data_IF_447343249994
#
_entry.id   IF_447343249994
#
_cell.length_a   1.000
_cell.length_b   1.000
_cell.length_c   1.000
_cell.angle_alpha   90.00
_cell.angle_beta   90.00
_cell.angle_gamma   90.00
#
_symmetry.space_group_name_H-M   'P 1'
#
loop_
_entity.id
_entity.type
_entity.pdbx_description
1 polymer ?
#
# COMPACT_ATOMS: atom_id res chain seq x y z
N UNK A 1 -7.85 6.79 -14.64
CA UNK A 1 -6.60 7.09 -13.86
C UNK A 1 -6.37 8.75 -14.09
N UNK A 2 -5.84 9.11 -15.11
CA UNK A 2 -5.18 10.43 -15.48
C UNK A 2 -5.45 11.47 -14.43
N UNK A 3 -7.60 11.74 -14.81
CA UNK A 3 -7.58 12.31 -13.90
C UNK A 3 -7.36 12.36 -12.43
N UNK A 4 -7.23 11.10 -12.21
CA UNK A 4 -6.89 11.30 -10.33
C UNK A 4 -5.61 11.90 -10.07
N UNK A 5 -4.32 11.31 -11.10
CA UNK A 5 -3.13 11.84 -10.92
C UNK A 5 -2.84 13.46 -11.06
N UNK A 6 -3.95 13.78 -11.87
CA UNK A 6 -3.50 15.28 -12.62
C UNK A 6 -4.28 16.30 -11.21
N UNK A 7 -5.40 15.49 -10.64
CA UNK A 7 -6.10 16.16 -9.73
C UNK A 7 -4.92 16.50 -8.31
N UNK A 8 -4.53 15.04 -8.16
CA UNK A 8 -3.37 15.10 -6.94
C UNK A 8 -2.22 15.95 -6.99
N UNK A 9 -1.71 15.91 -8.15
CA UNK A 9 -0.49 16.61 -8.45
C UNK A 9 -0.79 18.37 -8.13
N UNK A 10 -1.99 18.58 -8.99
CA UNK A 10 -2.65 19.80 -8.83
C UNK A 10 -2.92 20.17 -7.61
N UNK A 11 -3.39 19.79 -6.76
CA UNK A 11 -3.63 19.20 -5.27
C UNK A 11 -1.80 20.05 -4.30
N UNK A 12 -0.59 19.06 -4.92
CA UNK A 12 0.13 19.44 -3.92
C UNK A 12 1.29 20.26 -4.63
N UNK A 13 0.80 20.36 -5.79
CA UNK A 13 2.00 21.62 -6.93
C UNK A 13 1.09 22.87 -5.68
N UNK A 14 -0.26 22.91 -6.48
CA UNK A 14 -0.97 24.36 -4.60
C UNK A 14 -0.29 24.28 -3.51
N UNK A 15 0.10 23.38 -2.79
CA UNK A 15 0.36 23.02 -1.57
C UNK A 15 0.63 22.46 -1.17
N UNK A 16 2.54 22.62 -1.53
CA UNK A 16 3.65 21.43 -1.42
C UNK A 16 3.68 21.23 0.36
N UNK A 17 2.85 21.60 1.55
CA UNK A 17 2.52 20.97 3.16
C UNK A 17 2.41 19.59 3.13
N UNK A 18 0.91 19.82 1.94
CA UNK A 18 0.42 18.52 1.96
C UNK A 18 1.45 16.91 1.81
N UNK A 19 2.92 17.49 1.36
CA UNK A 19 3.88 16.08 1.61
C UNK A 19 4.45 15.60 2.92
N UNK A 20 4.74 17.45 3.08
CA UNK A 20 5.41 17.16 5.37
C UNK A 20 4.24 16.28 5.90
N UNK A 21 3.06 16.73 5.80
CA UNK A 21 1.88 16.46 6.30
C UNK A 21 1.88 15.02 6.54
N UNK A 22 1.64 14.21 5.10
CA UNK A 22 1.61 13.03 5.20
C UNK A 22 3.08 12.18 5.85
N UNK A 23 4.17 12.50 5.68
CA UNK A 23 5.18 11.97 6.48
C UNK A 23 5.10 11.86 7.79
N UNK A 24 5.08 13.22 8.43
CA UNK A 24 4.77 13.63 9.78
C UNK A 24 3.69 13.71 10.89
N UNK A 25 2.38 13.86 10.35
CA UNK A 25 1.26 14.34 10.68
C UNK A 25 0.24 13.74 10.44
N UNK A 26 0.15 12.36 8.70
CA UNK A 26 -0.84 11.68 8.51
C UNK A 26 -2.33 12.52 8.39
N UNK A 27 -2.01 13.66 8.63
CA UNK A 27 -3.50 14.59 8.39
C UNK A 27 -4.52 14.11 6.95
N UNK A 28 -6.09 14.51 7.16
CA UNK A 28 -6.68 13.81 6.64
C UNK A 28 -7.66 15.51 5.91
N UNK A 29 -7.84 14.94 5.04
CA UNK A 29 -8.45 16.48 4.54
C UNK A 29 -9.64 16.01 3.93
N UNK A 30 -10.38 16.58 4.15
CA UNK A 30 -12.54 16.35 4.27
C UNK A 30 -12.90 16.51 2.79
N UNK A 31 -12.22 17.63 1.87
CA UNK A 31 -12.16 17.80 0.82
C UNK A 31 -11.84 16.70 -0.79
N UNK A 32 -10.85 16.04 0.11
CA UNK A 32 -10.36 15.36 -0.83
C UNK A 32 -11.30 13.60 -0.09
N UNK A 33 -11.90 13.45 -1.50
CA UNK A 33 -12.37 11.91 -2.16
C UNK A 33 -11.70 10.39 -1.40
N UNK A 34 -10.63 10.86 -2.14
CA UNK A 34 -9.53 9.73 -2.12
C UNK A 34 -9.71 8.86 -3.57
N UNK A 35 -8.51 8.14 -2.74
CA UNK A 35 -8.50 7.03 -3.95
C UNK A 35 -8.65 5.90 -3.05
N UNK A 36 -9.09 4.59 -3.84
CA UNK A 36 -9.34 3.32 -3.46
C UNK A 36 -7.39 2.92 -2.64
N UNK A 37 -6.99 3.38 -2.38
CA UNK A 37 -5.78 3.46 -1.25
C UNK A 37 -5.94 2.86 0.53
N UNK A 38 -6.26 3.95 0.66
CA UNK A 38 -6.33 4.03 2.11
C UNK A 38 -8.24 3.89 2.49
N UNK A 39 -8.38 2.40 2.97
CA UNK A 39 -9.84 2.19 3.54
C UNK A 39 -10.20 3.44 5.01
N UNK A 40 -9.52 4.31 5.23
CA UNK A 40 -9.82 5.02 6.28
C UNK A 40 -9.87 6.11 6.23
N UNK A 41 -9.96 6.84 4.89
CA UNK A 41 -10.33 7.38 3.95
C UNK A 41 -11.98 7.23 4.12
N UNK A 42 -12.38 6.55 3.91
CA UNK A 42 -13.89 6.10 4.16
C UNK A 42 -14.44 6.29 5.33
N UNK A 43 -15.11 7.49 6.03
CA UNK A 43 -15.67 7.67 7.14
C UNK A 43 -17.17 7.26 7.19
N UNK A 44 -17.51 6.21 8.11
CA UNK A 44 -18.97 6.18 7.89
C UNK A 44 -19.90 7.62 9.13
N UNK A 45 -21.23 7.76 9.19
CA UNK A 45 -21.80 8.34 9.90
C UNK A 45 -21.38 7.95 11.60
N UNK A 46 -20.98 7.77 11.96
CA UNK A 46 -20.39 7.69 13.64
C UNK A 46 -19.64 7.62 13.89
N UNK A 47 -18.51 8.13 12.43
CA UNK A 47 -17.13 9.13 12.80
C UNK A 47 -17.16 10.18 12.26
N UNK A 48 -18.08 10.86 11.66
CA UNK A 48 -18.48 11.92 11.38
C UNK A 48 -19.29 13.05 12.36
N UNK A 49 -18.34 14.13 12.91
CA UNK A 49 -19.40 15.09 13.74
C UNK A 49 -20.70 15.35 13.19
N UNK A 50 -20.97 15.31 12.07
CA UNK A 50 -21.97 16.00 11.38
C UNK A 50 -23.47 15.43 11.05
N UNK A 51 -22.64 13.96 10.81
CA UNK A 51 -23.81 12.46 11.18
C UNK A 51 -23.54 12.27 9.87
N UNK A 52 -23.28 13.00 9.02
CA UNK A 52 -23.53 12.47 7.55
C UNK A 52 -21.94 11.71 6.93
N UNK A 53 -21.74 10.61 6.31
CA UNK A 53 -21.08 9.71 5.78
C UNK A 53 -20.13 10.69 4.89
N UNK A 54 -18.42 10.50 5.08
CA UNK A 54 -18.26 11.51 4.05
C UNK A 54 -16.60 11.04 3.76
N UNK A 55 -15.41 11.22 2.73
CA UNK A 55 -14.46 10.86 2.67
C UNK A 55 -13.44 12.08 3.09
N UNK A 56 -12.48 11.47 3.62
CA UNK A 56 -11.15 12.05 4.03
C UNK A 56 -10.16 11.64 4.22
N UNK A 57 -9.09 12.03 3.03
CA UNK A 57 -8.28 11.54 2.14
C UNK A 57 -6.32 12.58 3.00
N UNK A 58 -5.77 11.73 3.01
CA UNK A 58 -4.46 12.18 3.08
C UNK A 58 -3.74 12.61 2.00
N UNK A 59 -3.73 13.61 1.20
CA UNK A 59 -3.84 13.83 -0.11
C UNK A 59 -2.58 13.90 -0.36
N UNK A 60 -1.22 14.24 0.28
CA UNK A 60 0.05 13.91 0.01
C UNK A 60 0.01 12.72 -0.15
N UNK A 61 -0.37 11.67 0.95
CA UNK A 61 0.22 9.91 0.83
C UNK A 61 0.13 9.50 -0.48
N UNK A 62 -1.30 9.78 -0.92
CA UNK A 62 -1.91 9.55 -2.24
C UNK A 62 -1.54 9.84 -2.77
N UNK A 63 -0.61 11.29 -3.24
CA UNK A 63 0.19 10.99 -4.23
C UNK A 63 1.53 10.83 -4.31
N UNK A 64 2.28 10.79 -3.21
CA UNK A 64 3.30 9.31 -2.61
C UNK A 64 3.27 8.06 -3.53
N UNK A 65 1.67 7.65 -3.23
CA UNK A 65 1.53 6.23 -3.22
C UNK A 65 1.03 6.07 -4.81
N UNK A 66 0.44 7.13 -5.50
CA UNK A 66 0.49 7.40 -7.03
C UNK A 66 2.15 7.60 -7.85
N UNK A 67 2.83 7.93 -6.97
CA UNK A 67 4.46 8.16 -7.57
C UNK A 67 5.00 7.09 -7.57
N UNK A 68 4.54 5.94 -6.42
CA UNK A 68 5.21 4.73 -6.62
C UNK A 68 5.18 3.65 -7.64
N UNK A 69 3.51 3.78 -8.14
CA UNK A 69 3.34 3.31 -9.15
C UNK A 69 4.31 2.76 -10.27
N UNK A 70 5.02 3.56 -10.78
CA UNK A 70 6.16 2.90 -12.05
C UNK A 70 7.21 2.21 -11.41
N UNK A 71 7.14 1.83 -10.57
CA UNK A 71 8.35 1.21 -9.62
C UNK A 71 7.63 -0.69 -9.24
N UNK A 72 6.72 -0.42 -9.21
CA UNK A 72 5.86 -1.58 -9.81
C UNK A 72 6.29 -2.49 -11.02
N UNK A 73 6.96 -3.37 -11.26
CA UNK A 73 6.63 -3.78 -12.76
C UNK A 73 5.83 -4.45 -12.81
N UNK A 74 5.00 -4.06 -13.95
CA UNK A 74 3.37 -4.36 -15.04
C UNK A 74 4.17 -5.77 -16.17
N UNK A 75 2.85 -6.92 -15.78
CA UNK A 75 2.98 -8.02 -16.89
C UNK A 75 1.83 -8.78 -17.03
N UNK A 76 1.95 -9.91 -17.41
CA UNK A 76 0.80 -10.77 -17.67
C UNK A 76 1.13 -12.21 -16.67
N UNK A 77 -0.52 -12.08 -15.80
CA UNK A 77 -0.36 -13.41 -15.36
C UNK A 77 -1.84 -14.22 -15.92
N UNK A 78 -1.93 -15.54 -16.80
CA UNK A 78 -2.64 -16.13 -17.26
C UNK A 78 -3.48 -15.16 -17.85
N UNK A 79 -3.42 -14.20 -18.98
CA UNK A 79 -4.26 -13.21 -19.64
C UNK A 79 -4.67 -11.91 -18.57
N UNK A 80 -3.81 -11.77 -17.87
CA UNK A 80 -4.54 -10.77 -16.90
C UNK A 80 -3.09 -9.61 -16.64
N UNK A 81 -3.36 -8.29 -16.88
CA UNK A 81 -2.80 -7.66 -16.22
C UNK A 81 -1.85 -7.67 -15.12
N UNK A 82 -0.64 -7.77 -14.49
CA UNK A 82 -0.39 -8.10 -12.97
C UNK A 82 0.50 -7.25 -12.64
N UNK A 83 0.68 -6.60 -11.29
CA UNK A 83 2.13 -5.94 -10.77
C UNK A 83 2.71 -6.72 -9.93
N UNK A 84 4.13 -6.72 -9.43
CA UNK A 84 4.32 -7.05 -8.83
C UNK A 84 4.40 -6.67 -7.35
N UNK A 85 4.67 -7.16 -6.34
CA UNK A 85 4.51 -6.84 -5.23
C UNK A 85 3.03 -7.32 -4.79
N UNK A 86 1.96 -7.85 -6.03
CA UNK A 86 0.88 -8.37 -5.53
C UNK A 86 0.45 -9.53 -5.57
N UNK A 87 0.18 -10.22 -4.36
CA UNK A 87 0.05 -11.64 -4.02
C UNK A 87 -1.65 -12.26 -4.39
N UNK A 88 -1.37 -13.38 -4.90
CA UNK A 88 -2.65 -13.90 -5.26
C UNK A 88 -3.56 -14.50 -3.81
N UNK A 89 -4.34 -13.98 -3.20
CA UNK A 89 -5.01 -14.55 -1.75
C UNK A 89 -6.29 -14.47 -2.50
N UNK A 90 -6.97 -14.92 -3.03
CA UNK A 90 -8.48 -14.40 -3.28
C UNK A 90 -9.39 -15.68 -4.42
N UNK A 91 -10.50 -15.57 -4.43
CA UNK A 91 -11.29 -16.49 -4.92
C UNK A 91 -11.01 -16.19 -6.58
N UNK A 92 -10.41 -17.43 -7.44
CA UNK A 92 -10.62 -17.12 -8.69
C UNK A 92 -9.06 -16.79 -9.08
N UNK A 93 -8.23 -17.16 -8.37
CA UNK A 93 -6.80 -16.35 -8.80
C UNK A 93 -6.70 -14.86 -8.74
N UNK A 94 -7.35 -13.95 -8.50
CA UNK A 94 -6.88 -12.40 -8.46
C UNK A 94 -6.63 -12.20 -7.35
N UNK A 95 -5.36 -11.33 -7.50
CA UNK A 95 -4.28 -11.12 -6.40
C UNK A 95 -4.96 -10.04 -5.34
N UNK A 96 -5.07 -10.04 -4.09
CA UNK A 96 -6.18 -9.38 -3.11
C UNK A 96 -5.01 -8.64 -2.09
N UNK A 97 -3.86 -8.85 -1.91
CA UNK A 97 -3.13 -8.12 -0.95
C UNK A 97 -2.09 -7.85 -1.99
N UNK A 98 -1.31 -6.17 -1.73
CA UNK A 98 -0.34 -5.74 -1.46
C UNK A 98 0.43 -6.40 -0.40
N UNK A 99 1.43 -6.64 -1.24
CA UNK A 99 2.98 -6.88 -0.30
C UNK A 99 4.33 -6.11 -0.53
N UNK A 100 5.06 -5.87 0.30
CA UNK A 100 5.99 -4.75 0.07
C UNK A 100 7.33 -4.86 1.05
N UNK A 101 8.70 -4.54 0.76
CA UNK A 101 9.32 -4.60 1.76
C UNK A 101 9.21 -3.12 2.32
N UNK A 102 10.32 -2.66 3.57
CA UNK A 102 10.88 -1.52 3.69
C UNK A 102 12.10 -1.95 4.47
N UNK A 103 12.88 -0.56 3.54
CA UNK A 103 14.30 -1.22 3.45
C UNK A 103 14.83 -0.04 4.08
N UNK A 104 16.60 -0.30 3.95
CA UNK A 104 17.23 0.70 4.82
C UNK A 104 18.28 1.38 4.10
N UNK A 105 18.45 1.42 2.49
CA UNK A 105 19.16 1.92 1.76
C UNK A 105 18.45 2.22 0.52
N UNK A 106 18.91 3.43 0.04
CA UNK A 106 18.29 4.29 -1.16
C UNK A 106 18.82 2.82 -2.63
N UNK A 107 17.40 2.39 -3.10
CA UNK A 107 17.83 1.59 -4.02
C UNK A 107 17.40 2.27 -5.13
N UNK A 108 17.94 1.70 -6.35
CA UNK A 108 18.10 2.17 -7.88
C UNK A 108 16.08 1.55 -8.01
N UNK A 109 15.84 1.43 -10.00
CA UNK A 109 14.32 1.22 -10.18
C UNK A 109 14.74 -0.42 -9.86
N UNK A 110 15.67 -0.79 -10.85
CA UNK A 110 15.98 -2.54 -11.04
C UNK A 110 15.99 -3.09 -9.68
N UNK A 111 17.09 -2.37 -8.44
CA UNK A 111 16.92 -2.95 -7.26
C UNK A 111 16.09 -2.78 -6.50
N UNK A 112 14.74 -2.18 -6.84
CA UNK A 112 13.49 -1.91 -5.96
C UNK A 112 12.59 -3.08 -6.84
N UNK A 113 12.50 -3.44 -8.20
CA UNK A 113 12.18 -4.62 -8.66
C UNK A 113 12.66 -5.91 -8.04
N UNK A 114 13.68 -6.04 -8.54
CA UNK A 114 14.21 -7.45 -7.91
C UNK A 114 14.13 -7.39 -6.21
N UNK A 115 14.11 -6.43 -5.39
CA UNK A 115 13.45 -6.65 -3.73
C UNK A 115 12.56 -6.93 -3.68
N UNK A 116 11.50 -6.58 -5.04
CA UNK A 116 9.60 -6.80 -4.11
C UNK A 116 9.48 -8.01 -5.19
N UNK A 117 9.77 -8.35 -6.10
CA UNK A 117 10.49 -9.91 -6.75
C UNK A 117 10.80 -11.15 -5.91
N UNK A 118 11.55 -10.68 -5.08
CA UNK A 118 12.66 -11.66 -4.71
C UNK A 118 11.79 -12.96 -3.39
N UNK A 119 11.87 -13.41 -4.11
CA UNK A 119 11.20 -14.92 -2.81
C UNK A 119 11.54 -14.88 -1.63
N UNK A 120 12.22 -14.25 -0.47
CA UNK A 120 12.06 -14.61 0.38
C UNK A 120 11.45 -13.29 1.18
N UNK A 121 10.80 -12.12 0.45
CA UNK A 121 10.53 -11.14 0.47
C UNK A 121 8.65 -11.62 0.25
N UNK A 122 8.21 -12.13 -0.85
CA UNK A 122 7.10 -12.59 -1.39
C UNK A 122 6.83 -13.74 -0.29
N UNK A 123 7.56 -14.99 0.25
CA UNK A 123 7.06 -15.75 1.36
C UNK A 123 6.95 -14.98 2.44
N UNK A 124 7.69 -14.10 2.54
CA UNK A 124 7.44 -13.56 4.28
C UNK A 124 6.18 -12.69 4.34
N UNK A 125 5.70 -12.20 3.46
CA UNK A 125 4.55 -11.55 2.74
C UNK A 125 3.31 -12.24 3.26
N UNK A 126 3.57 -13.41 2.49
CA UNK A 126 2.41 -14.33 2.40
C UNK A 126 2.30 -15.25 4.31
N UNK A 127 3.44 -15.02 4.88
CA UNK A 127 3.13 -15.22 6.13
C UNK A 127 4.22 -16.76 6.23
N UNK A 128 4.60 -16.94 5.39
CA UNK A 128 5.72 -18.39 5.27
C UNK A 128 7.07 -18.38 6.18
N UNK A 129 7.29 -19.38 6.93
CA UNK A 129 8.85 -19.04 7.49
C UNK A 129 9.74 -18.77 6.65
N UNK A 130 10.56 -17.81 6.80
CA UNK A 130 11.48 -17.29 6.33
C UNK A 130 12.90 -16.77 7.15
N UNK A 131 14.22 -17.34 7.01
CA UNK A 131 15.64 -17.13 7.92
C UNK A 131 15.43 -15.48 8.05
N UNK A 132 15.44 -14.79 9.04
CA UNK A 132 15.40 -13.15 9.30
C UNK A 132 16.55 -12.91 8.76
N UNK A 133 17.54 -13.69 8.67
CA UNK A 133 19.44 -13.17 8.34
C UNK A 133 18.95 -12.94 7.03
N UNK A 134 18.32 -13.59 5.84
CA UNK A 134 18.17 -13.62 4.44
C UNK A 134 17.62 -12.63 4.45
N UNK A 135 16.50 -11.75 5.12
CA UNK A 135 15.81 -10.40 4.85
C UNK A 135 16.65 -8.98 5.16
N UNK A 136 17.54 -9.83 6.09
CA UNK A 136 18.24 -8.58 6.64
C UNK A 136 19.67 -8.53 5.92
N UNK A 137 20.10 -9.79 5.49
CA UNK A 137 20.88 -9.36 4.14
C UNK A 137 20.70 -8.17 2.88
N UNK A 138 19.59 -8.57 2.78
CA UNK A 138 19.13 -7.67 1.44
C UNK A 138 18.53 -6.16 2.05
N UNK A 139 18.81 -6.09 3.36
CA UNK A 139 18.76 -4.65 3.64
C UNK A 139 17.16 -4.69 3.89
N UNK A 140 16.24 -5.35 4.20
CA UNK A 140 15.05 -5.17 4.58
C UNK A 140 14.92 -5.10 6.04
N UNK A 141 14.13 -4.09 6.65
CA UNK A 141 13.65 -3.56 7.96
C UNK A 141 12.10 -4.05 8.28
N UNK A 142 11.15 -4.41 7.56
CA UNK A 142 10.10 -5.27 7.42
C UNK A 142 9.37 -5.22 5.99
N UNK A 143 8.57 -6.77 6.18
CA UNK A 143 7.98 -6.85 4.84
C UNK A 143 6.26 -6.48 5.65
N UNK A 144 5.75 -5.26 4.81
CA UNK A 144 3.66 -5.63 5.01
C UNK A 144 3.06 -5.84 4.26
N UNK A 145 2.16 -6.36 4.35
CA UNK A 145 1.23 -6.91 3.74
C UNK A 145 -0.55 -5.98 4.41
N UNK A 146 -1.14 -5.26 2.95
CA UNK A 146 -2.25 -4.87 3.40
C UNK A 146 -3.76 -5.50 2.23
N UNK A 147 -4.62 -6.00 2.67
CA UNK A 147 -5.49 -6.33 1.86
C UNK A 147 -6.88 -5.81 1.48
N UNK A 148 -7.16 -6.45 0.16
CA UNK A 148 -8.67 -5.43 0.11
C UNK A 148 -9.45 -6.05 0.11
N UNK A 149 -10.24 -5.18 0.39
CA UNK A 149 -11.93 -5.10 1.48
C UNK A 149 -12.87 -6.08 0.45
N UNK A 150 -12.97 -5.87 -0.61
CA UNK A 150 -14.03 -6.37 -1.67
C UNK A 150 -14.89 -6.07 -1.28
N UNK A 151 -15.66 -5.46 -2.43
CA UNK A 151 -17.36 -4.69 -2.75
C UNK A 151 -17.54 -5.83 -3.61
N UNK A 152 -19.27 -5.43 -3.60
CA UNK A 152 -19.82 -5.79 -4.79
C UNK A 152 -19.93 -6.28 -5.95
N UNK A 153 -19.14 -4.83 -6.33
CA UNK A 153 -19.19 -4.34 -7.62
C UNK A 153 -17.57 -3.96 -7.63
N UNK A 154 -16.88 -3.98 -6.47
CA UNK A 154 -15.50 -3.30 -7.05
C UNK A 154 -14.64 -3.97 -6.15
N UNK A 155 -13.23 -3.99 -6.00
CA UNK A 155 -12.13 -4.63 -5.75
C UNK A 155 -11.52 -4.00 -4.11
N UNK A 156 -12.41 -2.96 -4.19
CA UNK A 156 -12.51 -2.49 -2.70
C UNK A 156 -11.28 -1.34 -2.02
N UNK A 157 -11.20 -0.81 -1.43
CA UNK A 157 -9.69 -0.23 -0.99
C UNK A 157 -9.31 -1.20 -0.33
N UNK A 158 -7.84 -0.76 -0.17
CA UNK A 158 -6.99 -2.07 0.34
C UNK A 158 -6.64 -1.32 2.50
N UNK A 159 -6.94 -2.45 3.17
CA UNK A 159 -7.21 -2.72 4.39
C UNK A 159 -5.72 -1.83 5.30
N UNK A 160 -5.60 -1.70 6.78
CA UNK A 160 -4.13 -1.11 7.03
C UNK A 160 -3.27 -2.52 6.98
N UNK A 161 -2.17 -2.06 6.50
CA UNK A 161 -0.85 -2.45 6.66
C UNK A 161 -0.51 -3.81 7.88
N UNK A 162 -0.40 -4.62 7.35
CA UNK A 162 -0.07 -5.63 8.63
C UNK A 162 1.41 -5.30 8.60
N UNK A 163 2.44 -5.74 9.55
CA UNK A 163 3.85 -6.15 9.61
C UNK A 163 3.17 -7.61 9.74
N UNK A 164 3.88 -8.56 8.87
CA UNK A 164 4.32 -9.92 8.48
C UNK A 164 5.92 -10.40 8.29
N UNK A 165 6.77 -9.80 8.57
CA UNK A 165 7.88 -10.18 9.01
C UNK A 165 8.58 -8.37 9.75
N UNK A 166 9.49 -8.71 10.65
CA UNK A 166 9.57 -9.26 11.97
C UNK A 166 8.43 -9.58 12.35
N UNK A 167 7.81 -10.79 12.63
CA UNK A 167 6.85 -11.44 13.55
C UNK A 167 6.85 -10.73 14.41
N UNK A 168 5.89 -10.21 15.05
CA UNK A 168 6.19 -9.95 16.89
C UNK A 168 6.14 -11.51 17.55
N UNK A 169 7.53 -11.80 18.64
CA UNK A 169 7.64 -13.20 19.73
C UNK A 169 5.94 -13.14 19.89
N UNK A 170 5.52 -14.08 19.74
CA UNK A 170 4.01 -14.50 20.57
C UNK A 170 4.40 -14.27 21.93
N UNK A 171 3.89 -13.36 23.03
CA UNK A 171 4.31 -13.79 24.47
C UNK A 171 4.35 -14.83 24.79
N UNK A 172 5.30 -16.11 25.31
CA UNK A 172 5.14 -17.23 25.61
C UNK A 172 3.90 -17.56 26.46
N UNK A 173 3.11 -18.15 25.91
CA UNK A 173 2.24 -19.06 27.17
C UNK A 173 2.96 -19.59 28.05
#
# INVERSE_FOLDING_TARGET
>A
MRQVYEAKLAAVAREPGLLREACVLWRRNPRDAGANLDRRAQRDRAVTTTGDPGNAAVTGAEWLALQSVPWFRLGGMRDRPFAWGWAPRGRAGRPRALVWAVWSRTLDPVAIEVLLTHPAVRRAGLGDEVPSSRLERLGVLAVLRAERTVLTNSDGPLGPARVMWPRASSPGR
#
